data_IF_900489793631
#
_entry.id   IF_900489793631
#
_cell.length_a   1.000
_cell.length_b   1.000
_cell.length_c   1.000
_cell.angle_alpha   90.00
_cell.angle_beta   90.00
_cell.angle_gamma   90.00
#
_symmetry.space_group_name_H-M   'P 1'
#
loop_
_entity.id
_entity.type
_entity.pdbx_description
1 polymer ?
#
# COMPACT_ATOMS: atom_id res chain seq x y z
N UNK A 1 6.35 2.72 -1.75
CA UNK A 1 7.78 3.33 -1.68
C UNK A 1 7.81 3.68 -3.01
N UNK A 2 7.99 2.96 -3.94
CA UNK A 2 8.44 3.27 -5.39
C UNK A 2 7.71 3.91 -5.91
N UNK A 3 6.77 4.54 -6.12
CA UNK A 3 6.16 5.93 -6.72
C UNK A 3 6.99 7.21 -6.51
N UNK A 4 7.45 7.33 -5.00
CA UNK A 4 8.13 8.23 -4.64
C UNK A 4 9.47 8.42 -4.69
N UNK A 5 10.30 7.13 -5.14
CA UNK A 5 11.31 6.98 -5.63
C UNK A 5 11.50 7.26 -6.46
N UNK A 6 10.72 6.79 -7.80
CA UNK A 6 10.30 7.41 -9.25
C UNK A 6 10.48 8.62 -9.42
N UNK A 7 9.33 9.44 -8.90
CA UNK A 7 9.51 10.99 -8.09
C UNK A 7 10.57 11.64 -7.68
N UNK A 8 11.53 11.08 -7.52
CA UNK A 8 12.47 11.93 -6.76
C UNK A 8 13.78 11.38 -7.83
N UNK A 9 13.39 10.67 -8.66
CA UNK A 9 14.37 10.47 -9.83
C UNK A 9 15.26 9.18 -9.70
N UNK A 10 15.25 8.48 -9.06
CA UNK A 10 15.90 7.17 -8.87
C UNK A 10 15.92 6.50 -10.27
N UNK A 11 16.97 5.92 -10.95
CA UNK A 11 17.06 5.32 -12.07
C UNK A 11 15.96 3.82 -12.50
N UNK A 12 14.96 4.00 -12.30
CA UNK A 12 14.20 3.00 -12.74
C UNK A 12 13.82 3.56 -13.84
N UNK A 13 13.96 2.41 -15.01
CA UNK A 13 13.34 2.33 -16.41
C UNK A 13 11.76 2.72 -16.19
N UNK A 14 10.96 1.94 -15.44
CA UNK A 14 9.38 1.83 -15.40
C UNK A 14 9.16 0.83 -13.85
N UNK A 15 8.26 1.37 -13.45
CA UNK A 15 7.40 1.05 -12.31
C UNK A 15 6.03 0.62 -12.25
N UNK A 16 6.27 -0.50 -12.01
CA UNK A 16 4.75 -1.43 -11.86
C UNK A 16 4.31 -1.34 -10.16
N UNK A 17 3.26 -1.24 -9.85
CA UNK A 17 2.27 -1.34 -8.11
C UNK A 17 1.06 -2.25 -8.43
N UNK A 18 1.10 -2.76 -7.72
CA UNK A 18 -0.47 -4.08 -7.01
C UNK A 18 -0.83 -3.09 -6.20
N UNK A 19 -2.18 -2.50 -5.90
CA UNK A 19 -2.84 -2.32 -5.30
C UNK A 19 -2.11 -1.49 -3.98
N UNK A 20 -1.39 -0.07 -4.47
CA UNK A 20 -1.64 0.79 -3.83
C UNK A 20 -1.84 1.00 -3.04
N UNK A 21 -1.90 0.96 -1.49
CA UNK A 21 -2.74 1.14 -0.52
C UNK A 21 -3.08 2.36 0.36
N UNK A 22 -3.45 3.02 -1.06
CA UNK A 22 -4.01 4.53 -0.63
C UNK A 22 -5.95 4.73 -0.79
N UNK A 23 -6.04 5.81 -0.05
CA UNK A 23 -7.55 5.56 0.62
C UNK A 23 -8.39 6.70 -0.69
N UNK A 24 -9.07 6.75 -0.64
CA UNK A 24 -10.04 7.23 -1.94
C UNK A 24 -11.03 8.25 -1.47
N UNK A 25 -11.30 7.99 -0.17
CA UNK A 25 -12.88 8.41 0.46
C UNK A 25 -12.04 9.69 0.78
N UNK A 26 -13.42 10.83 1.01
CA UNK A 26 -12.68 12.01 1.27
C UNK A 26 -13.19 11.96 2.62
N UNK A 27 -12.00 13.21 3.55
CA UNK A 27 -12.51 13.49 5.15
C UNK A 27 -11.82 11.91 5.82
N UNK A 28 -10.45 11.66 5.81
CA UNK A 28 -10.04 10.64 6.46
C UNK A 28 -9.09 11.04 7.52
N UNK A 29 -8.38 12.50 7.27
CA UNK A 29 -7.07 12.94 7.73
C UNK A 29 -7.00 12.92 9.50
N UNK A 30 -8.06 13.33 10.10
CA UNK A 30 -8.05 13.36 11.19
C UNK A 30 -7.85 11.81 11.83
N UNK A 31 -8.47 10.65 11.44
CA UNK A 31 -8.08 9.09 11.44
C UNK A 31 -7.14 8.69 11.35
N UNK A 32 -6.55 8.98 10.04
CA UNK A 32 -5.03 8.92 9.77
C UNK A 32 -3.76 9.45 10.51
N UNK A 33 -4.05 10.70 10.94
CA UNK A 33 -3.18 11.40 12.23
C UNK A 33 -3.30 11.08 13.26
N UNK A 34 -4.24 9.95 13.86
CA UNK A 34 -4.74 9.71 14.81
C UNK A 34 -4.03 8.39 15.30
N UNK A 35 -4.07 7.70 13.87
CA UNK A 35 -3.47 6.36 13.89
C UNK A 35 -1.63 6.47 13.72
N UNK A 36 -1.50 7.68 12.90
CA UNK A 36 0.06 7.97 12.93
C UNK A 36 1.05 8.13 15.03
N UNK A 37 -0.44 9.07 15.48
CA UNK A 37 0.13 9.58 16.75
C UNK A 37 -0.04 8.55 17.84
N UNK A 38 -0.97 7.24 17.65
CA UNK A 38 -1.20 6.03 18.66
C UNK A 38 0.37 5.00 18.20
N UNK A 39 0.29 4.99 16.80
CA UNK A 39 1.53 4.00 16.30
C UNK A 39 2.94 4.54 16.96
N UNK A 40 3.52 5.78 16.72
CA UNK A 40 4.23 6.18 17.39
C UNK A 40 4.70 6.55 18.81
N UNK A 41 3.45 6.36 19.33
CA UNK A 41 3.52 6.01 20.80
C UNK A 41 3.78 4.87 21.46
N UNK A 42 3.16 3.77 20.56
CA UNK A 42 3.43 2.42 20.68
C UNK A 42 4.41 1.81 20.73
N UNK A 43 5.26 2.57 19.66
CA UNK A 43 7.00 1.74 19.29
C UNK A 43 7.77 2.51 20.37
N UNK A 44 7.67 3.64 20.45
CA UNK A 44 8.38 4.64 21.56
C UNK A 44 8.25 3.73 22.98
N UNK A 45 7.09 3.27 23.58
CA UNK A 45 6.85 2.01 24.98
C UNK A 45 7.26 1.05 24.47
N UNK A 46 7.91 0.61 23.46
CA UNK A 46 8.18 -1.01 23.25
C UNK A 46 7.21 -1.82 23.12
N UNK A 47 5.46 -1.42 23.10
CA UNK A 47 4.42 -1.92 22.85
C UNK A 47 4.45 -2.86 21.26
N UNK A 48 5.11 -3.20 20.84
CA UNK A 48 5.45 -4.06 19.44
C UNK A 48 4.05 -4.78 19.07
N UNK A 49 3.60 -5.41 19.94
CA UNK A 49 1.88 -6.11 19.76
C UNK A 49 1.04 -5.11 19.35
N UNK A 50 1.32 -3.96 20.03
CA UNK A 50 -0.42 -2.67 19.97
C UNK A 50 -0.02 -2.35 18.88
N UNK A 51 1.54 -1.85 18.29
CA UNK A 51 1.81 -1.25 17.08
C UNK A 51 1.35 -2.26 15.86
N UNK A 52 1.14 -3.58 16.05
CA UNK A 52 1.25 -4.37 14.98
C UNK A 52 -0.47 -4.35 14.90
N UNK A 53 -1.38 -4.23 15.88
CA UNK A 53 -2.89 -4.21 15.85
C UNK A 53 -3.19 -2.89 15.27
N UNK A 54 -2.39 -1.94 15.75
CA UNK A 54 -2.96 -0.58 14.89
C UNK A 54 -2.76 -0.40 13.50
N UNK A 55 -1.91 -1.46 13.00
CA UNK A 55 -1.25 -1.48 11.94
C UNK A 55 -2.52 -2.52 11.07
N UNK A 56 -2.93 -3.02 11.52
CA UNK A 56 -3.93 -4.27 11.14
C UNK A 56 -5.30 -3.81 11.16
N UNK A 57 -5.34 -2.91 12.13
CA UNK A 57 -7.03 -2.00 11.92
C UNK A 57 -7.39 -1.11 10.75
N UNK A 58 -5.56 -0.31 10.84
CA UNK A 58 -5.84 0.74 9.72
C UNK A 58 -5.79 0.03 8.36
N UNK A 59 -5.49 -0.94 7.95
CA UNK A 59 -5.52 -1.76 6.73
C UNK A 59 -6.92 -2.33 5.86
N UNK A 60 -7.92 -1.81 7.04
CA UNK A 60 -9.75 -2.48 7.63
C UNK A 60 -9.75 -3.87 7.49
N UNK A 61 -8.38 -4.50 8.23
CA UNK A 61 -9.05 -6.19 8.83
C UNK A 61 -9.86 -6.05 10.09
N UNK A 62 -10.98 -6.58 9.95
CA UNK A 62 -12.07 -7.00 11.25
C UNK A 62 -11.17 -7.59 12.35
N UNK A 63 -11.70 -6.82 13.36
CA UNK A 63 -11.30 -7.17 14.85
C UNK A 63 -11.24 -8.31 15.12
N UNK A 64 -11.81 -9.33 14.53
CA UNK A 64 -12.19 -10.65 14.75
C UNK A 64 -10.89 -11.22 14.57
N UNK A 65 -10.68 -11.06 13.26
CA UNK A 65 -9.08 -11.29 12.18
C UNK A 65 -7.64 -11.41 12.96
N UNK A 66 -8.10 -9.59 13.72
CA UNK A 66 -6.66 -9.32 14.41
C UNK A 66 -6.53 -10.21 15.61
N UNK A 67 -7.60 -10.57 16.38
CA UNK A 67 -7.59 -11.50 17.51
C UNK A 67 -7.27 -12.40 17.36
N UNK A 68 -7.67 -13.01 15.89
CA UNK A 68 -7.01 -14.28 16.09
C UNK A 68 -5.10 -14.40 15.23
N UNK A 69 -5.09 -13.57 14.69
CA UNK A 69 -3.68 -13.07 14.16
C UNK A 69 -2.98 -12.71 15.46
N UNK A 70 -3.26 -12.00 16.58
CA UNK A 70 -2.68 -12.20 17.89
C UNK A 70 -1.97 -13.57 18.49
N UNK A 71 -3.04 -14.81 18.26
CA UNK A 71 -2.26 -15.68 18.87
C UNK A 71 -2.09 -16.67 18.22
N UNK A 72 -1.95 -16.20 16.61
CA UNK A 72 -0.75 -17.19 15.77
C UNK A 72 0.42 -16.96 15.91
N UNK A 73 1.09 -18.56 14.97
CA UNK A 73 2.31 -18.59 15.25
C UNK A 73 3.16 -17.47 14.68
N UNK A 74 2.55 -16.71 13.75
CA UNK A 74 3.03 -15.78 12.99
C UNK A 74 3.52 -14.52 14.13
N UNK A 75 3.08 -14.44 15.08
CA UNK A 75 2.75 -12.95 15.77
C UNK A 75 4.30 -12.70 16.67
N UNK A 76 4.93 -13.50 16.61
CA UNK A 76 6.67 -12.82 17.38
C UNK A 76 7.20 -12.13 15.93
N UNK A 77 7.27 -12.97 15.14
CA UNK A 77 7.55 -12.51 13.65
C UNK A 77 7.14 -10.61 13.33
N UNK A 78 6.29 -10.82 13.32
CA UNK A 78 5.44 -9.57 13.55
C UNK A 78 5.76 -8.50 14.42
N UNK A 79 5.73 -8.86 15.67
CA UNK A 79 6.51 -8.04 16.59
C UNK A 79 7.98 -7.45 16.65
N UNK A 80 8.60 -8.98 15.78
CA UNK A 80 9.94 -8.07 16.00
C UNK A 80 10.64 -6.96 14.76
N UNK A 81 9.51 -7.05 13.54
CA UNK A 81 9.55 -6.02 12.64
C UNK A 81 8.67 -4.59 12.84
N UNK A 82 7.86 -4.61 14.42
CA UNK A 82 6.90 -3.98 14.00
C UNK A 82 7.55 -2.36 14.30
N UNK A 83 8.98 -1.82 14.60
CA UNK A 83 9.40 -0.83 14.46
C UNK A 83 9.28 -0.15 13.21
N UNK A 84 9.58 -0.91 12.04
CA UNK A 84 9.15 -0.57 10.43
C UNK A 84 8.29 0.00 10.18
N UNK A 85 7.09 -0.10 10.31
CA UNK A 85 5.79 0.47 10.47
C UNK A 85 5.83 1.76 10.84
N UNK A 86 6.92 2.45 11.84
CA UNK A 86 6.80 4.17 11.15
C UNK A 86 7.63 4.53 10.08
N UNK A 87 7.89 3.62 8.94
CA UNK A 87 8.72 3.64 7.61
C UNK A 87 7.52 3.88 7.01
N UNK A 88 6.68 2.58 6.57
CA UNK A 88 5.55 2.48 5.97
C UNK A 88 4.33 3.75 6.37
N UNK A 89 4.04 3.92 7.40
CA UNK A 89 3.40 5.06 7.66
C UNK A 89 3.71 6.43 7.59
N UNK A 90 5.17 6.37 7.50
CA UNK A 90 5.79 7.60 7.26
C UNK A 90 5.51 8.19 5.45
N UNK A 91 6.32 6.71 4.57
CA UNK A 91 5.73 6.39 2.87
C UNK A 91 4.21 7.15 2.58
N UNK A 92 3.59 6.67 3.41
CA UNK A 92 2.05 6.62 3.11
C UNK A 92 1.58 8.22 3.29
N UNK A 93 2.25 9.25 4.34
CA UNK A 93 1.79 10.19 4.67
C UNK A 93 0.16 10.40 5.55
N UNK A 94 -0.67 11.59 4.65
CA UNK A 94 -1.79 11.34 4.72
C UNK A 94 -2.90 9.96 4.43
N UNK A 95 -2.44 9.42 3.92
CA UNK A 95 -2.98 7.73 3.45
C UNK A 95 -3.28 7.97 2.19
N UNK A 96 -3.83 9.50 1.43
CA UNK A 96 -4.00 9.66 0.40
C UNK A 96 -3.47 9.53 -0.94
N UNK A 97 -3.87 9.60 -2.15
CA UNK A 97 -2.98 9.33 -3.63
C UNK A 97 -2.01 10.76 -3.61
N UNK A 98 -0.78 11.01 -3.96
CA UNK A 98 -0.51 12.29 -3.74
C UNK A 98 -0.09 12.69 -5.54
N UNK A 99 -1.20 13.03 -5.70
CA UNK A 99 -1.66 13.19 -7.17
C UNK A 99 -0.16 14.37 -8.08
N UNK A 100 0.26 15.12 -6.82
CA UNK A 100 1.11 16.39 -7.47
C UNK A 100 2.50 15.61 -7.50
N UNK A 101 3.05 14.68 -6.43
CA UNK A 101 4.15 14.48 -6.18
C UNK A 101 4.00 12.91 -8.04
N UNK A 102 2.86 12.42 -8.30
CA UNK A 102 2.71 11.69 -9.01
C UNK A 102 2.88 11.96 -10.23
N UNK A 103 2.63 13.06 -10.28
CA UNK A 103 2.32 13.97 -11.99
C UNK A 103 4.10 14.25 -12.07
N UNK A 104 4.76 14.14 -11.12
CA UNK A 104 6.56 14.69 -11.25
C UNK A 104 6.81 13.46 -11.83
N UNK A 105 6.32 12.46 -11.94
CA UNK A 105 6.94 10.67 -12.27
C UNK A 105 7.11 10.50 -13.50
N UNK A 106 8.56 10.65 -14.33
CA UNK A 106 9.03 10.59 -15.65
C UNK A 106 9.12 9.46 -16.66
N UNK A 107 8.83 8.19 -15.67
CA UNK A 107 8.56 6.60 -16.39
C UNK A 107 7.19 6.30 -16.44
N UNK A 108 7.15 5.06 -17.03
CA UNK A 108 5.98 4.36 -16.88
C UNK A 108 5.84 4.07 -16.01
N UNK A 109 4.46 4.08 -15.81
CA UNK A 109 4.16 3.53 -14.41
C UNK A 109 2.56 2.34 -14.57
N UNK A 110 2.83 1.18 -14.34
CA UNK A 110 1.78 0.17 -14.47
C UNK A 110 1.09 -0.03 -13.13
N UNK A 111 -0.48 0.35 -13.10
CA UNK A 111 -0.62 0.28 -11.56
C UNK A 111 -1.89 -0.83 -11.74
N UNK A 112 -1.53 -1.62 -10.94
CA UNK A 112 -3.09 -3.00 -11.00
C UNK A 112 -3.70 -3.22 -9.87
N UNK A 113 -4.62 -3.65 -9.96
CA UNK A 113 -5.56 -4.34 -8.96
C UNK A 113 -6.08 -5.17 -9.44
N UNK A 114 -6.42 -6.12 -8.59
CA UNK A 114 -7.84 -7.06 -8.57
C UNK A 114 -8.61 -7.34 -8.82
N UNK A 115 -9.53 -7.97 -9.66
CA UNK A 115 -11.13 -7.90 -10.18
C UNK A 115 -11.87 -8.62 -9.25
N UNK A 116 -11.46 -8.78 -8.10
CA UNK A 116 -12.00 -9.56 -6.92
C UNK A 116 -11.76 -8.62 -5.52
N UNK A 117 -11.25 -7.87 -5.57
CA UNK A 117 -10.55 -6.79 -4.74
C UNK A 117 -11.43 -5.73 -4.46
N UNK A 118 -11.56 -5.66 -3.05
CA UNK A 118 -12.84 -4.35 -2.96
C UNK A 118 -12.46 -3.41 -4.01
N UNK A 119 -14.00 -2.19 -3.89
CA UNK A 119 -13.85 -1.42 -4.88
C UNK A 119 -12.76 -0.57 -4.77
N UNK A 120 -12.80 0.06 -3.44
CA UNK A 120 -11.78 1.04 -2.99
C UNK A 120 -10.35 0.95 -3.36
N UNK A 121 -9.57 -0.43 -3.51
CA UNK A 121 -8.39 -0.62 -3.42
C UNK A 121 -8.68 -0.49 -5.32
N UNK A 122 -9.45 -0.92 -5.86
CA UNK A 122 -9.26 -0.71 -7.48
C UNK A 122 -9.20 0.95 -8.08
N UNK A 123 -9.82 1.30 -6.91
CA UNK A 123 -9.85 3.02 -7.23
C UNK A 123 -8.50 3.87 -6.94
N UNK A 124 -8.22 3.22 -5.86
CA UNK A 124 -7.08 3.71 -5.68
C UNK A 124 -5.97 3.40 -7.00
N UNK A 125 -5.83 2.25 -7.13
CA UNK A 125 -4.76 2.06 -8.52
C UNK A 125 -5.44 3.03 -9.75
N UNK A 126 -6.36 3.23 -9.78
CA UNK A 126 -7.05 3.73 -10.94
C UNK A 126 -6.00 5.29 -10.89
N UNK A 127 -6.43 5.93 -9.71
CA UNK A 127 -6.35 7.20 -9.42
C UNK A 127 -4.72 7.43 -9.66
N UNK A 128 -3.90 6.04 -8.99
CA UNK A 128 -2.52 6.19 -9.29
C UNK A 128 -1.99 6.16 -10.56
N UNK A 129 -2.81 5.40 -11.47
CA UNK A 129 -2.17 5.73 -12.67
C UNK A 129 -2.50 7.32 -13.66
N UNK A 130 -3.62 7.34 -13.29
CA UNK A 130 -4.51 8.90 -13.93
C UNK A 130 -3.56 10.27 -13.65
N UNK A 131 -3.39 9.93 -12.21
CA UNK A 131 -2.25 10.51 -11.65
C UNK A 131 -0.56 10.72 -12.03
N UNK A 132 -0.48 10.29 -13.06
CA UNK A 132 1.44 9.41 -13.95
C UNK A 132 1.28 10.41 -15.29
N UNK A 133 1.88 11.09 -15.73
CA UNK A 133 1.76 11.80 -17.11
C UNK A 133 1.90 10.24 -18.23
N UNK A 134 2.54 9.46 -18.38
CA UNK A 134 2.67 7.68 -18.67
C UNK A 134 2.74 6.48 -17.34
N UNK A 135 0.61 6.86 -16.95
CA UNK A 135 0.35 6.16 -16.20
C UNK A 135 -0.82 4.81 -17.04
N UNK A 136 -0.90 3.64 -17.00
CA UNK A 136 -1.67 2.71 -17.24
C UNK A 136 -2.06 1.80 -15.96
N UNK A 137 -3.62 1.70 -16.19
CA UNK A 137 -4.40 1.12 -15.03
C UNK A 137 -4.57 -0.37 -15.61
N UNK A 138 -4.82 -1.45 -15.29
CA UNK A 138 -5.32 -2.51 -15.32
C UNK A 138 -5.60 -3.50 -14.17
N UNK A 139 -6.62 -4.86 -14.55
CA UNK A 139 -7.12 -5.31 -13.72
C UNK A 139 -7.29 -6.69 -14.07
N UNK A 140 -6.27 -7.39 -13.24
CA UNK A 140 -6.79 -9.08 -13.12
C UNK A 140 -7.19 -9.81 -12.34
N UNK A 141 -8.41 -10.08 -14.00
CA UNK A 141 -9.72 -10.80 -13.42
C UNK A 141 -9.76 -11.94 -12.21
N UNK A 142 -10.53 -11.88 -11.29
CA UNK A 142 -10.57 -12.94 -10.45
C UNK A 142 -9.66 -13.13 -9.30
N UNK A 143 -8.17 -12.14 -9.58
CA UNK A 143 -7.51 -11.68 -8.32
C UNK A 143 -8.02 -11.05 -7.43
N UNK A 144 -7.37 -11.22 -6.13
CA UNK A 144 -7.74 -10.92 -5.27
C UNK A 144 -6.19 -10.05 -4.38
N UNK A 145 -6.45 -9.14 -3.40
CA UNK A 145 -5.14 -9.09 -2.79
C UNK A 145 -4.34 -9.99 -2.85
N UNK A 146 -4.49 -11.16 -2.10
CA UNK A 146 -3.43 -11.95 -2.81
C UNK A 146 -3.45 -12.52 -4.03
N UNK A 147 -2.94 -11.80 -4.79
CA UNK A 147 -2.47 -12.75 -5.86
C UNK A 147 -1.48 -13.50 -6.30
N UNK A 148 -1.85 -14.45 -7.52
CA UNK A 148 -1.73 -15.27 -8.02
C UNK A 148 -0.39 -15.20 -8.45
N UNK A 149 0.65 -15.64 -8.54
CA UNK A 149 1.88 -15.18 -9.23
C UNK A 149 2.21 -15.56 -10.34
N UNK A 150 1.27 -16.78 -11.12
CA UNK A 150 1.43 -17.10 -12.22
C UNK A 150 0.27 -15.98 -13.52
N UNK A 151 -0.38 -15.38 -12.99
CA UNK A 151 -0.83 -14.62 -13.25
C UNK A 151 -0.53 -13.27 -13.24
N UNK A 152 0.12 -12.55 -12.25
CA UNK A 152 0.96 -11.53 -12.53
C UNK A 152 1.88 -11.60 -12.78
N UNK A 153 2.96 -12.61 -12.89
CA UNK A 153 4.38 -12.66 -13.89
C UNK A 153 4.61 -12.46 -14.97
N UNK A 154 3.49 -13.13 -16.48
CA UNK A 154 3.54 -12.15 -17.33
C UNK A 154 2.50 -11.44 -17.94
N UNK A 155 2.06 -10.31 -17.32
CA UNK A 155 1.61 -9.20 -17.30
C UNK A 155 3.13 -7.88 -16.78
N UNK A 156 3.70 -8.25 -15.86
CA UNK A 156 4.80 -7.63 -15.38
C UNK A 156 6.21 -8.07 -16.68
N UNK A 157 6.20 -9.02 -17.43
CA UNK A 157 6.75 -8.83 -18.40
C UNK A 157 6.92 -8.72 -19.80
N UNK A 158 5.53 -8.58 -19.94
CA UNK A 158 5.44 -7.96 -21.34
C UNK A 158 5.47 -6.18 -20.84
N UNK A 159 5.25 -5.57 -19.81
CA UNK A 159 5.49 -4.10 -19.08
C UNK A 159 6.80 -4.04 -19.04
N UNK A 160 7.62 -4.73 -18.87
CA UNK A 160 9.30 -4.61 -18.65
C UNK A 160 9.70 -5.11 -19.71
N UNK A 161 9.26 -5.99 -20.69
CA UNK A 161 10.17 -6.15 -21.98
C UNK A 161 9.69 -4.99 -22.90
N UNK A 162 8.84 -4.45 -23.05
CA UNK A 162 8.56 -2.84 -23.71
C UNK A 162 9.99 -1.92 -23.77
#
# INVERSE_FOLDING_TARGET
>A
LSLRAAAAGVPARRVAVYEPPFEVRQDHGDERARYSAELDRALAEGRRGDAVELFLRVTGLAEQMIVNARHSPMWPGLEAVAPTLAYDDAVMGDGTVPEALLASVAVPVLALAGGASPGPMREAARRVAQAVPDGAYGVLEGQTHAVEPEVLAPVLREFYGA
#
